data_IF_425801379024
#
_entry.id   IF_425801379024
#
_cell.length_a   1.000
_cell.length_b   1.000
_cell.length_c   1.000
_cell.angle_alpha   90.00
_cell.angle_beta   90.00
_cell.angle_gamma   90.00
#
_symmetry.space_group_name_H-M   'P 1'
#
loop_
_entity.id
_entity.type
_entity.pdbx_description
1 polymer ?
#
# COMPACT_ATOMS: atom_id res chain seq x y z
N UNK A 1 -5.53 5.55 12.22
CA UNK A 1 -5.03 5.23 11.15
C UNK A 1 -3.97 5.18 10.32
N UNK A 2 -4.03 4.25 9.92
CA UNK A 2 -2.36 3.82 9.13
C UNK A 2 -2.85 3.51 7.57
N UNK A 3 -1.99 3.93 6.12
CA UNK A 3 -2.00 2.97 5.28
C UNK A 3 -0.94 1.89 5.05
N UNK A 4 -1.46 0.95 4.52
CA UNK A 4 -0.33 -0.19 4.33
C UNK A 4 -0.03 -0.19 2.62
N UNK A 5 0.91 0.29 2.44
CA UNK A 5 1.45 -0.46 1.12
C UNK A 5 1.70 -1.37 0.71
N UNK A 6 1.98 -2.13 -0.79
CA UNK A 6 1.88 -3.40 -1.52
C UNK A 6 3.33 -3.63 -0.39
N UNK A 7 4.28 -3.41 -0.40
CA UNK A 7 5.21 -3.57 -0.06
C UNK A 7 5.51 -4.32 0.96
N UNK A 8 5.08 -3.72 2.22
CA UNK A 8 4.57 -4.75 3.18
C UNK A 8 4.15 -6.23 3.51
N UNK A 9 3.04 -5.75 2.74
CA UNK A 9 2.12 -7.28 2.39
C UNK A 9 2.95 -8.24 1.96
N UNK A 10 3.94 -8.03 0.62
CA UNK A 10 4.62 -9.03 0.41
C UNK A 10 5.90 -9.24 1.27
N UNK A 11 6.15 -8.29 1.90
CA UNK A 11 7.08 -8.45 2.35
C UNK A 11 6.87 -9.50 3.95
N UNK A 12 6.09 -9.06 4.23
CA UNK A 12 4.97 -10.02 5.41
C UNK A 12 4.71 -11.36 5.00
N UNK A 13 4.28 -11.41 3.79
CA UNK A 13 3.77 -13.05 3.75
C UNK A 13 4.58 -14.08 2.44
N UNK A 14 5.81 -13.02 1.89
CA UNK A 14 6.79 -13.88 1.64
C UNK A 14 7.80 -14.37 1.74
N UNK A 15 8.39 -15.69 2.74
CA UNK A 15 9.33 -15.73 3.59
C UNK A 15 10.91 -14.86 2.53
N UNK A 16 11.22 -15.29 1.15
CA UNK A 16 12.37 -15.18 0.61
C UNK A 16 12.29 -13.65 0.48
N UNK A 17 11.41 -12.64 0.79
CA UNK A 17 11.61 -11.18 0.39
C UNK A 17 12.84 -10.73 1.67
N UNK A 18 13.26 -9.70 1.24
CA UNK A 18 14.42 -9.29 1.75
C UNK A 18 14.18 -8.44 3.37
N UNK A 19 12.82 -8.35 2.96
CA UNK A 19 12.26 -7.31 4.40
C UNK A 19 11.29 -8.10 5.10
N UNK A 20 11.60 -9.40 5.01
CA UNK A 20 10.73 -10.30 5.32
C UNK A 20 10.45 -9.83 7.33
N UNK A 21 11.82 -10.55 7.53
CA UNK A 21 11.93 -10.62 9.10
C UNK A 21 11.76 -8.96 9.55
N UNK A 22 11.78 -7.59 8.90
CA UNK A 22 11.58 -6.67 9.35
C UNK A 22 9.94 -6.36 8.98
N UNK A 23 9.03 -7.07 8.41
CA UNK A 23 7.63 -6.88 8.66
C UNK A 23 7.32 -7.66 9.74
N UNK A 24 7.63 -8.78 9.97
CA UNK A 24 7.56 -9.62 10.95
C UNK A 24 7.46 -8.94 12.47
N UNK A 25 8.53 -8.21 12.62
CA UNK A 25 9.04 -7.24 13.56
C UNK A 25 7.95 -6.42 13.71
N UNK A 26 7.64 -5.54 12.97
CA UNK A 26 6.66 -4.64 12.40
C UNK A 26 4.49 -4.74 12.98
N UNK A 27 4.71 -5.77 12.91
CA UNK A 27 3.37 -6.55 13.02
C UNK A 27 3.06 -6.18 14.05
N UNK A 28 3.57 -6.49 15.28
CA UNK A 28 3.14 -6.28 16.42
C UNK A 28 3.13 -4.94 17.09
N UNK A 29 3.71 -3.87 16.00
CA UNK A 29 3.82 -2.75 16.88
C UNK A 29 2.14 -1.65 16.05
N UNK A 30 1.89 -2.13 14.65
CA UNK A 30 0.90 -1.75 13.67
C UNK A 30 -0.81 -2.24 14.96
N UNK A 31 -1.22 -1.17 15.38
CA UNK A 31 -2.36 -1.20 16.50
C UNK A 31 -3.33 -0.56 15.81
N UNK A 32 -3.39 0.03 14.81
CA UNK A 32 -3.93 1.16 14.15
C UNK A 32 -4.93 0.01 13.39
N UNK A 33 -6.33 1.32 12.94
CA UNK A 33 -7.44 0.73 11.82
C UNK A 33 -6.15 1.42 10.44
N UNK A 34 -6.28 0.13 9.42
CA UNK A 34 -5.25 0.00 8.32
C UNK A 34 -6.25 0.26 7.19
N UNK A 35 -5.75 0.73 6.15
CA UNK A 35 -5.93 1.14 4.97
C UNK A 35 -5.36 0.78 3.99
N UNK A 36 -5.73 0.00 2.52
CA UNK A 36 -5.31 0.43 1.32
C UNK A 36 -6.61 0.70 0.67
N UNK A 37 -5.83 0.90 -1.15
CA UNK A 37 -6.43 1.14 -1.86
C UNK A 37 -6.56 0.15 -2.84
N UNK A 38 -7.51 0.05 -4.11
CA UNK A 38 -7.02 -0.71 -5.21
C UNK A 38 -5.69 -1.30 -6.13
N UNK A 39 -5.20 -0.19 -5.66
CA UNK A 39 -3.95 -0.40 -6.57
C UNK A 39 -3.05 -1.25 -5.70
N UNK A 40 -3.22 -1.23 -4.22
CA UNK A 40 -2.44 -1.84 -3.43
C UNK A 40 -2.85 -3.66 -3.43
N UNK A 41 -4.27 -3.46 -3.52
CA UNK A 41 -4.84 -4.73 -3.49
C UNK A 41 -4.08 -5.21 -4.78
N UNK A 42 -4.13 -4.82 -5.78
CA UNK A 42 -3.89 -5.42 -7.47
C UNK A 42 -2.37 -5.69 -7.31
N UNK A 43 -1.53 -4.90 -7.26
CA UNK A 43 -0.16 -5.03 -6.81
C UNK A 43 0.08 -6.45 -5.43
N UNK A 44 -0.14 -6.68 -4.47
CA UNK A 44 -0.28 -7.84 -3.81
C UNK A 44 -0.48 -8.73 -4.34
N UNK A 45 -2.12 -8.96 -4.56
CA UNK A 45 -2.80 -10.29 -5.54
C UNK A 45 -1.42 -10.66 -6.55
N UNK A 46 -1.16 -9.24 -7.32
CA UNK A 46 -0.26 -9.76 -8.09
C UNK A 46 1.06 -10.57 -8.28
N UNK A 47 1.59 -10.47 -6.98
CA UNK A 47 2.78 -11.03 -6.33
C UNK A 47 2.64 -12.71 -6.06
N UNK A 48 1.36 -13.18 -5.97
CA UNK A 48 1.32 -14.29 -5.41
C UNK A 48 0.47 -14.88 -6.76
N UNK A 49 0.15 -14.12 -8.04
CA UNK A 49 -0.49 -15.11 -8.78
C UNK A 49 -0.05 -16.06 -9.63
N UNK A 50 1.27 -16.47 -9.39
CA UNK A 50 1.45 -17.96 -10.17
C UNK A 50 1.30 -18.80 -9.18
N UNK A 51 0.54 -19.09 -8.15
CA UNK A 51 0.27 -19.68 -7.54
C UNK A 51 -0.95 -20.68 -7.36
N UNK A 52 -1.74 -20.08 -8.52
CA UNK A 52 -3.03 -20.58 -8.48
C UNK A 52 -4.56 -19.77 -8.13
N UNK A 53 -5.64 -19.83 -8.40
CA UNK A 53 -6.46 -18.89 -8.09
C UNK A 53 -7.30 -19.14 -6.40
N UNK A 54 -6.92 -20.41 -5.85
CA UNK A 54 -7.12 -21.11 -4.43
C UNK A 54 -6.29 -20.03 -3.51
N UNK A 55 -5.17 -19.85 -3.62
CA UNK A 55 -4.24 -18.81 -3.18
C UNK A 55 -4.99 -17.53 -3.11
N UNK A 56 -5.22 -16.75 -4.11
CA UNK A 56 -5.27 -15.66 -4.56
C UNK A 56 -6.53 -15.53 -4.15
N UNK A 57 -7.41 -16.35 -3.74
CA UNK A 57 -9.12 -15.94 -2.77
C UNK A 57 -8.24 -16.14 -1.44
N UNK A 58 -7.86 -17.06 -1.02
CA UNK A 58 -7.51 -16.84 0.46
C UNK A 58 -6.97 -15.68 0.60
N UNK A 59 -5.97 -14.80 0.20
CA UNK A 59 -4.92 -13.84 0.18
C UNK A 59 -6.21 -12.78 0.10
N UNK A 60 -7.17 -12.54 -0.57
CA UNK A 60 -8.18 -11.74 -0.85
C UNK A 60 -9.56 -11.54 0.16
N UNK A 61 -9.16 -12.81 0.54
CA UNK A 61 -10.32 -12.71 1.79
C UNK A 61 -9.05 -12.26 3.23
N UNK A 62 -8.44 -12.50 3.28
CA UNK A 62 -6.87 -12.03 4.62
C UNK A 62 -7.29 -10.34 4.06
N UNK A 63 -6.95 -9.83 2.95
CA UNK A 63 -6.79 -8.18 2.87
C UNK A 63 -8.44 -7.85 3.47
N UNK A 64 -9.18 -8.06 3.03
CA UNK A 64 -10.47 -7.62 2.86
C UNK A 64 -10.56 -7.75 4.98
N UNK A 65 -9.95 -8.36 5.71
CA UNK A 65 -10.12 -8.81 7.11
C UNK A 65 -9.06 -7.78 7.80
N UNK A 66 -7.92 -7.58 7.36
CA UNK A 66 -7.43 -6.78 7.71
C UNK A 66 -7.46 -5.37 7.70
N UNK A 67 -8.03 -5.27 6.61
CA UNK A 67 -8.06 -3.44 6.00
C UNK A 67 -9.71 -3.21 5.98
N UNK A 68 -9.83 -1.81 5.57
CA UNK A 68 -10.72 -1.28 4.95
C UNK A 68 -9.93 -0.80 2.99
N UNK A 69 -11.10 -1.27 2.48
CA UNK A 69 -10.40 -1.39 1.11
C UNK A 69 -10.85 0.13 0.51
N UNK A 70 -10.08 0.92 0.16
CA UNK A 70 -10.55 1.72 -1.03
C UNK A 70 -10.81 1.15 -2.24
N UNK A 71 -11.27 1.66 -2.73
CA UNK A 71 -11.46 1.10 -4.67
C UNK A 71 -11.60 2.49 -5.49
N UNK A 72 -10.85 2.59 -6.08
CA UNK A 72 -10.32 3.71 -7.39
C UNK A 72 -11.53 4.16 -7.96
N UNK A 73 -11.80 5.22 -7.85
CA UNK A 73 -13.02 5.61 -8.69
C UNK A 73 -12.57 6.88 -10.02
N UNK A 74 -12.89 7.16 -11.21
CA UNK A 74 -12.40 8.14 -11.62
C UNK A 74 -11.92 9.21 -11.83
N UNK A 75 -13.04 9.75 -10.44
CA UNK A 75 -12.43 10.81 -9.93
C UNK A 75 -10.60 11.17 -8.98
N UNK A 76 -10.78 9.65 -8.62
CA UNK A 76 -9.46 9.30 -7.62
C UNK A 76 -8.43 9.51 -8.59
N UNK A 77 -8.38 8.95 -9.51
CA UNK A 77 -7.59 8.98 -11.46
C UNK A 77 -6.88 10.84 -11.84
N UNK A 78 -8.31 11.23 -11.65
CA UNK A 78 -8.13 12.53 -12.39
C UNK A 78 -6.94 13.10 -11.18
N UNK A 79 -7.54 13.48 -9.82
CA UNK A 79 -6.77 13.96 -8.71
C UNK A 79 -5.32 13.43 -8.83
N UNK A 80 -4.83 11.74 -8.83
CA UNK A 80 -3.85 11.27 -9.23
C UNK A 80 -2.27 11.91 -10.08
N UNK A 81 -3.13 12.00 -11.31
CA UNK A 81 -2.72 12.62 -12.38
C UNK A 81 -2.53 14.01 -12.21
N UNK A 82 -3.00 14.83 -11.03
CA UNK A 82 -2.53 16.11 -10.95
C UNK A 82 -0.93 16.16 -9.84
N UNK A 83 -1.50 14.94 -8.88
CA UNK A 83 -0.40 14.74 -8.36
C UNK A 83 1.18 14.32 -8.87
N UNK A 84 0.83 13.58 -10.03
CA UNK A 84 1.54 13.40 -10.81
C UNK A 84 2.52 14.28 -11.31
N UNK A 85 1.80 15.57 -11.96
CA UNK A 85 2.07 16.62 -12.77
C UNK A 85 2.87 17.16 -11.30
N UNK A 86 2.49 17.37 -10.25
CA UNK A 86 3.11 17.90 -8.92
C UNK A 86 4.50 17.83 -8.58
N UNK A 87 4.72 16.35 -8.60
CA UNK A 87 5.65 15.62 -8.36
C UNK A 87 7.00 15.54 -9.52
N UNK A 88 6.64 16.34 -10.55
CA UNK A 88 6.82 15.99 -11.75
C UNK A 88 7.79 14.46 -12.30
N UNK A 89 6.60 13.81 -12.25
CA UNK A 89 6.88 12.35 -11.91
C UNK A 89 8.09 11.58 -11.82
N UNK A 90 8.19 12.15 -10.36
CA UNK A 90 9.86 12.10 -9.41
C UNK A 90 9.11 10.55 -8.91
N UNK A 91 7.70 10.39 -8.89
CA UNK A 91 7.33 9.28 -7.76
C UNK A 91 6.39 8.64 -9.36
N UNK A 92 6.41 6.79 -9.17
CA UNK A 92 5.53 6.46 -10.07
C UNK A 92 3.71 6.74 -9.56
N UNK A 93 3.40 6.64 -10.89
CA UNK A 93 1.67 6.98 -10.65
C UNK A 93 1.26 6.06 -9.59
N UNK A 94 1.35 4.81 -9.56
CA UNK A 94 0.82 3.99 -8.37
C UNK A 94 1.19 4.46 -6.93
N UNK A 95 1.90 5.16 -6.48
CA UNK A 95 2.71 5.85 -5.63
C UNK A 95 1.45 7.15 -5.53
N UNK A 96 1.48 7.79 -6.92
CA UNK A 96 0.45 8.90 -6.67
C UNK A 96 -1.14 8.41 -6.07
N UNK A 97 -1.68 7.51 -6.58
CA UNK A 97 -2.83 7.19 -6.17
C UNK A 97 -3.05 6.73 -4.73
N UNK A 98 -1.40 5.98 -4.25
CA UNK A 98 -1.59 5.82 -2.87
C UNK A 98 -1.77 7.57 -2.17
N UNK A 99 -0.87 8.17 -2.43
CA UNK A 99 -0.77 9.89 -1.88
C UNK A 99 -2.90 10.24 -2.30
N UNK A 100 -3.11 10.02 -2.88
CA UNK A 100 -4.15 10.76 -3.18
C UNK A 100 -5.41 10.12 -2.29
N UNK A 101 -5.45 8.68 -2.26
CA UNK A 101 -6.11 7.93 -1.14
C UNK A 101 -5.77 8.35 0.26
N UNK A 102 -4.60 8.93 0.76
CA UNK A 102 -4.24 9.00 2.32
C UNK A 102 -4.90 10.72 2.08
N UNK A 103 -4.46 11.29 0.94
CA UNK A 103 -5.31 12.85 1.56
C UNK A 103 -6.31 12.74 1.49
N UNK A 104 -7.29 12.20 1.16
CA UNK A 104 -9.06 12.32 1.06
C UNK A 104 -9.21 11.17 2.18
N UNK A 105 -8.49 10.79 2.57
CA UNK A 105 -8.77 9.30 3.90
C UNK A 105 -8.40 10.62 5.50
N UNK A 106 -7.99 11.67 5.17
CA UNK A 106 -6.78 12.25 6.54
C UNK A 106 -5.60 11.65 6.74
N UNK A 107 -5.41 10.67 5.70
CA UNK A 107 -4.17 10.05 6.72
C UNK A 107 -2.44 10.29 6.17
N UNK A 108 -1.88 10.59 7.43
CA UNK A 108 -0.42 10.89 6.90
C UNK A 108 0.35 9.70 7.79
N UNK A 109 0.27 8.64 8.03
CA UNK A 109 1.20 7.87 8.01
C UNK A 109 1.28 6.39 7.35
N UNK A 110 2.11 5.95 6.58
CA UNK A 110 2.34 4.82 6.00
C UNK A 110 3.40 3.50 6.04
N UNK A 111 3.03 2.50 6.17
CA UNK A 111 3.74 1.09 5.75
C UNK A 111 4.10 1.27 4.50
N UNK A 112 5.68 1.29 4.54
CA UNK A 112 5.79 0.72 3.21
C UNK A 112 7.57 0.69 3.83
N UNK A 113 8.16 -0.72 2.67
CA UNK A 113 9.58 0.07 2.63
C UNK A 113 10.07 0.19 1.05
N UNK A 114 9.32 0.95 0.58
CA UNK A 114 9.81 2.28 -0.70
C UNK A 114 10.32 3.19 -0.43
N UNK A 115 11.11 3.64 -1.16
CA UNK A 115 11.73 5.02 -0.44
C UNK A 115 11.76 5.58 -0.81
N UNK A 116 10.60 5.61 -2.10
CA UNK A 116 9.49 6.64 -3.04
C UNK A 116 8.73 7.90 -1.46
N UNK A 117 8.11 7.06 -0.99
CA UNK A 117 7.41 7.71 0.01
C UNK A 117 8.24 8.44 1.01
N UNK A 118 9.68 8.28 1.11
CA UNK A 118 10.38 9.05 2.14
C UNK A 118 10.71 10.34 1.73
N UNK A 119 10.21 10.63 0.05
CA UNK A 119 10.64 11.86 -0.31
C UNK A 119 8.99 12.95 -0.25
N UNK A 120 8.20 12.71 0.21
CA UNK A 120 7.11 13.35 0.91
C UNK A 120 7.34 14.02 2.03
N UNK A 121 6.79 15.50 1.83
CA UNK A 121 7.22 16.12 3.18
C UNK A 121 5.86 15.98 3.77
N UNK A 122 6.11 15.44 5.28
CA UNK A 122 4.69 15.35 5.92
C UNK A 122 3.87 14.03 6.06
N UNK A 123 4.78 12.88 5.34
CA UNK A 123 4.33 11.74 5.37
C UNK A 123 5.48 11.19 6.32
N UNK A 124 4.81 10.19 7.63
CA UNK A 124 5.15 9.60 8.36
C UNK A 124 5.64 7.68 7.88
N UNK A 125 6.85 7.96 7.74
CA UNK A 125 6.85 6.27 7.25
C UNK A 125 7.41 5.54 8.15
N UNK A 126 6.51 4.16 8.28
CA UNK A 126 6.71 3.26 8.97
C UNK A 126 7.73 2.05 8.35
N UNK A 127 8.94 2.00 8.71
CA UNK A 127 9.69 0.16 7.74
C UNK A 127 10.37 0.18 9.17
#
# INVERSE_FOLDING_TARGET
MIFIDSSYYIARLIEDDKFHKRAIELESQLNEKRYINSTVLNETLNAFGSNGGEEINDLFIYLNEMNEIVYLKEKDYDESVKLSGYYNSSINFSDCTILESMQKLGINKIVSFDSDFSKIKGLSVIK
#
